data_IF_133566046975
#
_entry.id   IF_133566046975
#
_cell.length_a   1.000
_cell.length_b   1.000
_cell.length_c   1.000
_cell.angle_alpha   90.00
_cell.angle_beta   90.00
_cell.angle_gamma   90.00
#
_symmetry.space_group_name_H-M   'P 1'
#
loop_
_entity.id
_entity.type
_entity.pdbx_description
1 polymer ?
#
# COMPACT_ATOMS: atom_id res chain seq x y z
N UNK A 1 18.76 5.34 -28.55
CA UNK A 1 17.46 4.92 -27.49
C UNK A 1 16.72 5.99 -26.50
N UNK A 2 15.42 5.99 -26.94
CA UNK A 2 14.56 6.60 -26.36
C UNK A 2 14.42 5.57 -25.00
N UNK A 3 14.40 6.47 -23.59
CA UNK A 3 14.76 6.06 -22.27
C UNK A 3 12.97 6.47 -22.30
N UNK A 4 12.56 4.76 -21.79
CA UNK A 4 11.21 4.67 -21.72
C UNK A 4 10.64 5.39 -20.55
N UNK A 5 9.74 6.55 -20.43
CA UNK A 5 9.54 7.45 -19.74
C UNK A 5 8.97 6.61 -18.24
N UNK A 6 9.52 6.39 -17.34
CA UNK A 6 8.61 5.87 -16.32
C UNK A 6 7.73 6.30 -15.33
N UNK A 7 6.50 6.43 -15.14
CA UNK A 7 5.95 7.29 -14.17
C UNK A 7 6.46 7.39 -12.79
N UNK A 8 6.79 8.30 -12.50
CA UNK A 8 7.73 8.70 -11.24
C UNK A 8 6.68 9.20 -10.03
N UNK A 9 5.52 9.75 -10.23
CA UNK A 9 4.33 9.81 -9.45
C UNK A 9 3.50 9.06 -9.83
N UNK A 10 3.51 7.96 -8.66
CA UNK A 10 2.13 6.70 -8.88
C UNK A 10 1.32 7.53 -7.82
N UNK A 11 0.10 7.28 -8.04
CA UNK A 11 -1.10 7.55 -6.76
C UNK A 11 -1.24 6.43 -6.53
N UNK A 12 -1.95 6.69 -4.71
CA UNK A 12 -2.31 6.01 -4.15
C UNK A 12 -4.04 5.95 -3.92
N UNK A 13 -4.41 6.59 -4.28
CA UNK A 13 -5.72 6.81 -4.17
C UNK A 13 -5.96 7.20 -5.75
N UNK A 14 -6.95 6.68 -6.99
CA UNK A 14 -7.72 6.69 -8.28
C UNK A 14 -7.58 7.95 -8.25
N UNK A 15 -7.46 8.73 -9.32
CA UNK A 15 -8.14 10.01 -9.57
C UNK A 15 -9.36 10.34 -9.88
N UNK A 16 -9.62 9.04 -10.80
CA UNK A 16 -11.11 9.16 -11.00
C UNK A 16 -12.35 8.63 -9.61
N UNK A 17 -12.25 7.89 -8.95
CA UNK A 17 -11.89 8.14 -7.69
C UNK A 17 -12.65 9.22 -7.31
N UNK A 18 -11.39 9.99 -6.43
CA UNK A 18 -11.31 11.42 -6.34
C UNK A 18 -11.72 12.46 -6.86
N UNK A 19 -12.48 12.13 -8.33
CA UNK A 19 -13.00 12.87 -8.90
C UNK A 19 -14.63 13.37 -8.18
N UNK A 20 -14.51 11.73 -7.83
CA UNK A 20 -16.26 11.96 -7.15
C UNK A 20 -16.34 13.22 -6.09
N UNK A 21 -15.28 13.29 -5.31
CA UNK A 21 -15.81 14.22 -4.29
C UNK A 21 -14.78 15.45 -4.69
N UNK A 22 -14.87 16.11 -5.70
CA UNK A 22 -14.65 17.36 -5.84
C UNK A 22 -15.89 18.21 -6.24
N UNK A 23 -16.18 19.40 -6.09
CA UNK A 23 -17.54 20.16 -6.21
C UNK A 23 -18.16 20.39 -7.77
N UNK A 24 -17.26 19.65 -8.87
CA UNK A 24 -17.88 19.58 -10.15
C UNK A 24 -17.90 18.30 -10.82
N UNK A 25 -17.13 17.06 -10.04
CA UNK A 25 -17.09 15.45 -10.09
C UNK A 25 -15.86 15.63 -11.50
N UNK A 26 -15.02 16.74 -11.02
CA UNK A 26 -14.02 16.37 -12.69
C UNK A 26 -12.67 16.61 -11.59
N UNK A 27 -11.70 15.66 -12.99
CA UNK A 27 -10.03 15.48 -12.44
C UNK A 27 -9.02 17.04 -11.91
N UNK A 28 -10.08 17.87 -12.42
CA UNK A 28 -9.55 19.01 -12.48
C UNK A 28 -9.79 20.06 -11.66
N UNK A 29 -11.14 19.77 -11.01
CA UNK A 29 -11.67 20.52 -9.50
C UNK A 29 -11.29 20.36 -8.40
N UNK A 30 -11.60 21.66 -7.65
CA UNK A 30 -11.14 20.85 -6.30
C UNK A 30 -11.71 20.29 -5.30
N UNK A 31 -11.26 19.64 -4.40
CA UNK A 31 -12.14 18.87 -3.25
C UNK A 31 -11.79 19.47 -1.93
N UNK A 32 -12.27 19.50 -0.96
CA UNK A 32 -12.09 20.11 0.23
C UNK A 32 -11.57 19.26 1.24
N UNK A 33 -10.58 19.92 1.59
CA UNK A 33 -9.49 18.87 2.68
C UNK A 33 -9.89 19.59 4.38
N UNK A 34 -9.76 19.09 5.29
CA UNK A 34 -10.00 19.18 6.72
C UNK A 34 -9.19 18.28 7.37
N UNK A 35 -8.22 19.14 7.86
CA UNK A 35 -7.28 18.71 8.98
C UNK A 35 -7.44 18.80 10.41
N UNK A 36 -8.01 17.25 11.11
CA UNK A 36 -8.91 17.18 12.44
C UNK A 36 -7.81 18.11 13.44
N UNK A 37 -6.23 17.45 13.04
CA UNK A 37 -5.24 18.16 13.86
C UNK A 37 -5.35 20.08 14.10
N UNK A 38 -5.49 20.61 12.87
CA UNK A 38 -5.26 21.70 12.98
C UNK A 38 -6.34 22.33 12.61
N UNK A 39 -7.80 22.02 12.78
CA UNK A 39 -8.78 22.40 12.57
C UNK A 39 -9.64 23.08 10.99
N UNK A 40 -8.23 23.13 10.47
CA UNK A 40 -7.75 23.83 9.43
C UNK A 40 -9.05 23.70 7.98
N UNK A 41 -9.33 24.44 6.96
CA UNK A 41 -10.19 23.70 5.70
C UNK A 41 -9.34 24.40 4.67
N UNK A 42 -9.25 23.96 3.75
CA UNK A 42 -9.00 24.41 2.14
C UNK A 42 -9.20 23.57 0.98
N UNK A 43 -9.37 24.44 -0.01
CA UNK A 43 -9.63 23.39 -1.51
C UNK A 43 -8.06 22.76 -2.18
N UNK A 44 -8.05 21.86 -2.46
CA UNK A 44 -6.89 21.13 -2.76
C UNK A 44 -6.84 20.60 -4.49
N UNK A 45 -5.99 20.55 -5.00
CA UNK A 45 -6.19 19.76 -6.39
C UNK A 45 -5.68 18.05 -6.40
N UNK A 46 -6.46 17.49 -7.22
CA UNK A 46 -6.36 16.32 -7.29
C UNK A 46 -4.73 15.75 -7.49
N UNK A 47 -4.29 16.61 -8.37
CA UNK A 47 -2.84 16.00 -9.02
C UNK A 47 -1.78 16.53 -8.25
N UNK A 48 -2.16 16.74 -7.64
CA UNK A 48 -0.94 17.19 -5.81
C UNK A 48 -1.21 16.15 -4.77
N UNK A 49 -2.48 15.80 -4.61
CA UNK A 49 -2.66 14.93 -3.44
C UNK A 49 -2.63 13.64 -3.99
N UNK A 50 -2.71 13.17 -3.28
CA UNK A 50 -2.50 11.27 -2.91
C UNK A 50 -1.84 10.79 -3.66
N UNK A 51 -0.62 11.00 -3.98
CA UNK A 51 0.33 10.33 -4.37
C UNK A 51 2.02 10.41 -3.90
N UNK A 52 2.79 9.42 -4.24
CA UNK A 52 4.29 9.52 -4.22
C UNK A 52 5.18 9.07 -5.02
N UNK A 53 5.99 9.21 -4.85
CA UNK A 53 7.34 9.64 -5.75
C UNK A 53 7.49 7.98 -5.54
N UNK A 54 7.85 6.85 -6.89
CA UNK A 54 8.34 5.64 -6.85
C UNK A 54 7.27 5.01 -6.05
N UNK A 55 6.40 5.15 -5.72
CA UNK A 55 5.51 4.15 -4.31
C UNK A 55 5.57 2.58 -5.26
N UNK A 56 4.99 2.47 -6.25
CA UNK A 56 5.57 0.93 -6.58
C UNK A 56 6.05 0.47 -7.51
N UNK A 57 7.12 1.26 -7.37
CA UNK A 57 8.56 1.49 -8.44
C UNK A 57 9.35 -0.28 -8.13
N UNK A 58 9.55 -1.27 -8.73
CA UNK A 58 10.38 -2.18 -8.45
C UNK A 58 11.52 -2.42 -9.29
N UNK A 59 12.37 -3.36 -8.77
CA UNK A 59 13.81 -3.58 -9.42
C UNK A 59 13.86 -4.11 -10.13
N UNK A 60 14.10 -5.09 -11.37
CA UNK A 60 14.05 -5.78 -12.10
C UNK A 60 15.12 -6.32 -12.68
N UNK A 61 15.82 -7.36 -13.10
CA UNK A 61 16.87 -7.49 -13.61
C UNK A 61 17.47 -6.84 -15.01
N UNK A 62 16.62 -6.04 -15.33
CA UNK A 62 16.53 -5.65 -17.06
C UNK A 62 16.42 -3.72 -16.58
N UNK A 63 16.21 -3.69 -15.43
CA UNK A 63 15.92 -2.30 -15.33
C UNK A 63 14.70 -2.28 -14.05
N UNK A 64 14.26 -1.05 -14.28
CA UNK A 64 12.93 -0.34 -13.74
C UNK A 64 11.26 -0.65 -14.72
N UNK A 65 11.05 -1.42 -13.41
CA UNK A 65 9.33 -1.57 -13.89
C UNK A 65 8.34 -0.64 -13.32
N UNK A 66 7.46 -0.07 -14.15
CA UNK A 66 6.19 0.54 -14.03
C UNK A 66 4.74 -0.24 -14.21
N UNK A 67 5.15 -1.84 -14.55
CA UNK A 67 4.21 -2.87 -14.81
C UNK A 67 2.86 -2.84 -13.65
N UNK A 68 3.70 -2.71 -12.25
CA UNK A 68 2.71 -2.73 -11.30
C UNK A 68 1.43 -1.30 -11.26
N UNK A 69 2.06 -0.27 -11.76
CA UNK A 69 0.84 1.34 -12.09
C UNK A 69 0.16 0.60 -13.17
N UNK A 70 0.89 0.02 -14.02
CA UNK A 70 -0.12 0.17 -15.64
C UNK A 70 -0.90 -1.27 -15.23
N UNK A 71 -0.95 -1.92 -14.34
CA UNK A 71 -1.62 -3.20 -13.57
C UNK A 71 -2.76 -2.56 -12.88
N UNK A 72 -2.93 -1.50 -11.93
CA UNK A 72 -3.53 -0.95 -10.95
C UNK A 72 -4.40 0.51 -11.93
N UNK A 73 -3.67 0.66 -12.88
CA UNK A 73 -4.31 1.05 -13.58
C UNK A 73 -5.67 0.45 -15.00
N UNK A 74 -5.58 -0.67 -15.38
CA UNK A 74 -6.53 -1.62 -16.28
C UNK A 74 -7.55 -1.53 -15.22
N UNK A 75 -7.04 -1.86 -13.77
CA UNK A 75 -8.21 -2.05 -12.95
C UNK A 75 -9.29 -1.05 -12.53
N UNK A 76 -8.44 0.38 -12.29
CA UNK A 76 -9.31 1.33 -12.62
C UNK A 76 -10.02 1.74 -13.75
N UNK A 77 -9.67 1.13 -15.12
CA UNK A 77 -10.68 1.62 -16.18
C UNK A 77 -11.74 0.90 -15.94
N UNK A 78 -11.67 -0.44 -15.55
CA UNK A 78 -12.44 -1.26 -15.08
C UNK A 78 -13.90 -0.92 -13.97
N UNK A 79 -13.05 -0.30 -12.65
CA UNK A 79 -13.78 0.19 -11.77
C UNK A 79 -14.66 1.31 -11.78
N UNK A 80 -14.31 2.23 -12.71
CA UNK A 80 -14.78 3.35 -13.17
C UNK A 80 -16.35 3.32 -13.72
N UNK A 81 -16.41 2.99 -14.83
CA UNK A 81 -17.99 2.62 -15.20
C UNK A 81 -18.54 2.02 -13.90
N UNK A 82 -18.28 1.34 -13.20
CA UNK A 82 -19.16 0.67 -12.81
C UNK A 82 -19.67 1.38 -11.39
N UNK A 83 -18.94 2.11 -10.66
CA UNK A 83 -18.97 2.85 -9.61
C UNK A 83 -20.06 3.96 -10.34
N UNK A 84 -19.67 4.52 -12.02
CA UNK A 84 -20.98 5.36 -12.22
C UNK A 84 -22.27 4.83 -11.70
N UNK A 85 -22.33 4.13 -12.63
CA UNK A 85 -23.25 3.95 -12.99
C UNK A 85 -24.36 3.05 -11.40
N UNK A 86 -23.62 2.39 -10.20
CA UNK A 86 -24.15 2.20 -9.08
C UNK A 86 -24.63 3.62 -8.80
N UNK A 87 -24.11 4.85 -8.34
CA UNK A 87 -24.09 5.73 -8.41
C UNK A 87 -25.72 6.53 -9.38
N UNK A 88 -25.72 6.34 -10.94
CA UNK A 88 -26.43 7.05 -11.44
C UNK A 88 -27.91 5.92 -11.28
N UNK A 89 -27.80 4.54 -11.13
CA UNK A 89 -28.64 3.93 -11.20
C UNK A 89 -29.26 3.62 -9.29
N UNK A 90 -28.56 3.59 -8.68
CA UNK A 90 -29.03 3.75 -7.16
C UNK A 90 -29.00 2.41 -6.74
N UNK A 91 -28.08 1.74 -6.96
CA UNK A 91 -28.31 -0.03 -7.34
C UNK A 91 -26.87 -0.81 -7.36
N UNK A 92 -26.81 -2.24 -6.11
CA UNK A 92 -25.32 -2.46 -6.39
C UNK A 92 -25.52 -3.09 -7.56
N UNK A 93 -24.40 -2.77 -7.85
CA UNK A 93 -24.24 -4.31 -9.57
C UNK A 93 -24.10 -5.74 -9.04
N UNK A 94 -24.49 -6.23 -9.81
CA UNK A 94 -24.06 -7.72 -9.73
C UNK A 94 -22.97 -8.73 -10.48
N UNK A 95 -23.18 -9.81 -10.70
CA UNK A 95 -22.32 -10.64 -11.49
C UNK A 95 -20.81 -9.91 -11.42
N UNK A 96 -20.04 -10.08 -12.45
CA UNK A 96 -18.96 -9.97 -12.83
C UNK A 96 -18.30 -8.24 -12.52
N UNK A 97 -19.28 -7.44 -12.43
CA UNK A 97 -19.46 -5.87 -11.90
C UNK A 97 -19.17 -6.37 -10.64
N UNK A 98 -20.20 -6.87 -9.68
CA UNK A 98 -19.76 -6.46 -8.07
C UNK A 98 -18.31 -7.13 -7.89
N UNK A 99 -18.09 -8.43 -8.93
CA UNK A 99 -16.48 -9.14 -8.16
C UNK A 99 -15.34 -7.76 -8.12
N UNK A 100 -15.42 -6.94 -9.52
CA UNK A 100 -14.64 -5.62 -9.78
C UNK A 100 -14.73 -4.94 -8.28
N UNK A 101 -16.19 -4.16 -8.29
CA UNK A 101 -16.62 -3.22 -7.38
C UNK A 101 -15.92 -3.49 -5.91
N UNK A 102 -15.99 -4.76 -5.28
CA UNK A 102 -15.37 -5.98 -4.27
C UNK A 102 -13.57 -5.57 -4.61
N UNK A 103 -13.53 -6.00 -5.18
CA UNK A 103 -11.72 -6.16 -6.21
C UNK A 103 -11.37 -4.53 -5.49
N UNK A 104 -12.02 -3.55 -6.03
CA UNK A 104 -11.93 -1.60 -6.14
C UNK A 104 -11.66 -1.30 -4.78
N UNK A 105 -12.81 -1.97 -3.96
CA UNK A 105 -12.76 -1.57 -2.50
C UNK A 105 -11.32 -2.15 -1.91
N UNK A 106 -11.33 -3.55 -1.53
CA UNK A 106 -10.07 -4.43 -1.33
C UNK A 106 -8.89 -3.13 -1.90
N UNK A 107 -8.60 -3.45 -3.25
CA UNK A 107 -7.52 -2.13 -3.35
C UNK A 107 -7.15 -1.25 -2.25
N UNK A 108 -8.11 -0.34 -2.50
CA UNK A 108 -8.41 1.08 -1.93
C UNK A 108 -8.17 0.99 -0.39
N UNK A 109 -8.67 -0.49 0.36
CA UNK A 109 -7.95 -0.44 1.64
C UNK A 109 -6.86 -0.83 2.07
N UNK A 110 -5.84 -1.33 0.73
CA UNK A 110 -4.87 -1.67 1.12
C UNK A 110 -3.46 -1.01 0.46
N UNK A 111 -3.51 -0.42 -0.41
CA UNK A 111 -2.72 0.44 -0.82
C UNK A 111 -2.43 1.90 -0.68
N UNK A 112 -2.65 2.26 0.38
CA UNK A 112 -2.23 3.60 1.45
C UNK A 112 -1.31 3.81 1.98
N UNK A 113 -0.18 4.46 2.20
CA UNK A 113 0.99 4.70 2.78
C UNK A 113 0.67 4.11 4.08
N UNK A 114 -0.52 4.97 5.20
CA UNK A 114 -0.73 4.13 6.24
C UNK A 114 -0.40 2.93 6.78
N UNK A 115 -1.26 1.74 5.34
CA UNK A 115 -1.21 0.18 5.63
C UNK A 115 0.85 0.03 5.37
N UNK A 116 1.50 0.68 5.01
CA UNK A 116 2.77 0.08 4.66
C UNK A 116 3.25 0.16 5.82
N UNK A 117 2.88 1.79 7.16
CA UNK A 117 3.36 1.98 7.75
C UNK A 117 3.24 1.09 9.33
N UNK A 118 1.72 0.65 9.03
CA UNK A 118 1.12 -0.43 9.82
C UNK A 118 1.89 -1.73 9.51
N UNK A 119 2.66 -2.39 8.42
CA UNK A 119 3.18 -3.36 8.28
C UNK A 119 4.66 -3.43 8.65
N UNK A 120 5.62 -1.75 8.44
CA UNK A 120 6.77 -1.59 8.65
C UNK A 120 6.58 -1.71 9.95
N UNK A 121 6.31 -0.94 11.11
CA UNK A 121 6.21 -1.23 12.73
C UNK A 121 5.71 -2.59 13.38
N UNK A 122 5.18 -3.21 12.58
CA UNK A 122 4.96 -4.70 12.70
C UNK A 122 6.67 -6.05 12.53
N UNK A 123 6.64 -5.46 11.29
CA UNK A 123 7.52 -6.06 10.66
C UNK A 123 8.97 -5.97 11.70
N UNK A 124 9.08 -4.51 11.82
CA UNK A 124 9.82 -4.44 12.36
C UNK A 124 10.57 -4.42 13.67
N UNK A 125 9.30 -4.84 14.96
CA UNK A 125 9.09 -5.11 15.99
C UNK A 125 9.61 -6.74 15.87
N UNK A 126 9.35 -7.08 15.36
CA UNK A 126 9.37 -8.79 14.82
C UNK A 126 10.83 -9.12 14.41
N UNK A 127 11.02 -8.34 13.63
CA UNK A 127 12.44 -8.66 13.58
C UNK A 127 13.70 -7.88 14.64
N UNK A 128 13.02 -6.76 15.07
CA UNK A 128 14.22 -7.25 16.32
C UNK A 128 14.01 -7.99 17.59
N UNK A 129 12.94 -8.63 17.80
CA UNK A 129 12.90 -9.95 18.78
C UNK A 129 13.56 -11.05 18.02
N UNK A 130 13.30 -11.11 16.69
CA UNK A 130 14.57 -12.56 16.14
C UNK A 130 15.61 -12.16 16.34
N UNK A 131 16.14 -10.67 16.15
CA UNK A 131 17.59 -10.47 15.94
C UNK A 131 18.15 -10.72 17.53
N UNK A 132 17.39 -10.35 18.51
CA UNK A 132 17.71 -10.17 19.52
C UNK A 132 17.79 -11.65 20.14
N UNK A 133 17.05 -12.81 19.46
CA UNK A 133 17.37 -14.52 19.95
C UNK A 133 18.55 -14.67 19.07
N UNK A 134 18.84 -14.50 17.87
CA UNK A 134 20.06 -14.50 17.06
C UNK A 134 21.70 -14.46 17.76
N UNK A 135 21.21 -12.93 18.59
CA UNK A 135 22.62 -12.34 19.25
C UNK A 135 22.63 -12.78 20.57
N UNK A 136 21.41 -13.80 21.12
CA UNK A 136 21.67 -13.95 22.80
C UNK A 136 23.07 -14.91 23.14
N UNK A 137 23.25 -15.52 22.56
CA UNK A 137 24.45 -16.54 22.85
C UNK A 137 25.23 -16.99 21.36
N UNK A 138 26.29 -16.85 21.32
CA UNK A 138 27.37 -17.46 20.55
C UNK A 138 26.51 -18.50 19.61
N UNK A 139 26.26 -19.77 20.59
CA UNK A 139 25.50 -20.78 19.85
C UNK A 139 24.35 -20.69 18.73
N UNK A 140 23.74 -19.75 19.29
CA UNK A 140 22.18 -19.47 18.55
C UNK A 140 22.92 -18.89 16.89
N UNK A 141 23.63 -17.79 17.52
CA UNK A 141 24.42 -16.73 15.99
C UNK A 141 25.04 -17.90 15.33
N UNK A 142 25.92 -19.36 15.71
CA UNK A 142 26.62 -20.29 14.72
C UNK A 142 24.99 -20.83 14.25
N UNK A 143 24.31 -21.33 14.59
CA UNK A 143 23.43 -22.26 14.61
C UNK A 143 22.40 -21.67 13.31
N UNK A 144 22.63 -19.99 13.25
CA UNK A 144 22.19 -19.55 12.07
C UNK A 144 22.80 -19.27 11.08
N UNK A 145 24.21 -18.69 11.21
CA UNK A 145 25.23 -18.81 10.35
C UNK A 145 24.81 -19.84 9.64
N UNK A 146 25.34 -21.21 10.09
CA UNK A 146 25.20 -22.86 9.32
C UNK A 146 24.22 -22.84 8.67
N UNK A 147 23.01 -22.70 9.33
CA UNK A 147 21.25 -22.48 8.30
C UNK A 147 22.19 -21.66 7.25
N UNK A 148 22.52 -20.29 7.22
CA UNK A 148 22.14 -19.30 6.14
C UNK A 148 23.36 -20.01 4.95
N UNK A 149 24.32 -20.35 5.68
CA UNK A 149 25.50 -20.93 4.24
C UNK A 149 24.97 -22.92 3.62
N UNK A 150 24.09 -23.61 4.70
CA UNK A 150 23.13 -24.72 3.98
C UNK A 150 22.41 -24.09 2.77
N UNK A 151 21.63 -23.14 3.41
CA UNK A 151 20.87 -22.76 2.20
C UNK A 151 21.60 -21.72 0.64
N UNK A 152 22.90 -21.95 0.89
CA UNK A 152 23.86 -21.16 -0.16
C UNK A 152 23.85 -20.01 -0.29
N UNK A 153 23.38 -19.28 1.00
CA UNK A 153 24.09 -17.79 1.29
C UNK A 153 25.58 -17.61 1.72
N UNK A 154 25.85 -16.79 0.75
CA UNK A 154 27.43 -16.00 1.61
C UNK A 154 27.21 -15.13 2.48
N UNK A 155 28.30 -16.23 3.95
CA UNK A 155 27.64 -15.46 5.30
C UNK A 155 29.48 -14.64 5.19
N UNK A 156 29.26 -13.02 5.71
CA UNK A 156 30.88 -12.37 5.62
C UNK A 156 31.19 -12.77 6.77
N UNK A 157 32.51 -13.54 6.94
CA UNK A 157 32.94 -13.94 8.06
C UNK A 157 33.67 -12.53 8.58
N UNK A 158 33.63 -11.46 8.42
CA UNK A 158 34.09 -10.25 8.84
C UNK A 158 33.25 -9.64 10.03
N UNK A 159 32.12 -10.09 10.26
CA UNK A 159 31.09 -9.76 10.74
C UNK A 159 31.50 -10.57 12.80
N UNK A 160 31.83 -9.48 13.14
CA UNK A 160 32.29 -9.72 14.82
C UNK A 160 30.75 -9.92 15.53
N UNK A 161 30.52 -10.89 16.22
CA UNK A 161 29.37 -11.20 16.84
C UNK A 161 29.27 -10.26 18.20
N UNK A 162 30.09 -10.24 19.04
CA UNK A 162 30.16 -9.08 19.89
C UNK A 162 29.43 -7.94 19.52
N UNK A 163 30.11 -7.16 18.19
CA UNK A 163 29.72 -5.75 17.71
C UNK A 163 28.38 -5.60 17.25
N UNK A 164 27.64 -6.80 16.51
CA UNK A 164 26.22 -7.07 16.09
C UNK A 164 25.61 -6.88 17.49
N UNK A 165 26.21 -7.90 18.44
CA UNK A 165 25.06 -8.31 19.58
C UNK A 165 25.22 -6.67 20.24
N UNK A 166 25.99 -5.86 20.28
CA UNK A 166 26.35 -4.42 20.82
C UNK A 166 24.79 -3.61 20.66
N UNK A 167 25.03 -3.75 19.06
CA UNK A 167 24.17 -3.08 18.04
C UNK A 167 22.97 -3.34 18.10
N UNK A 168 22.44 -4.75 18.53
CA UNK A 168 21.00 -5.05 18.62
C UNK A 168 20.43 -4.81 19.76
N UNK A 169 21.46 -4.53 21.09
CA UNK A 169 20.92 -4.49 22.30
C UNK A 169 20.78 -2.59 22.53
N UNK A 170 21.02 -1.73 21.98
CA UNK A 170 20.86 -0.79 21.73
C UNK A 170 20.30 -0.18 20.70
N UNK A 171 18.69 -0.34 20.58
CA UNK A 171 18.05 -0.49 19.72
C UNK A 171 17.77 1.06 19.17
N UNK A 172 18.35 1.88 19.65
CA UNK A 172 18.07 3.17 19.38
C UNK A 172 19.44 3.79 18.17
N UNK A 173 19.77 2.82 17.73
CA UNK A 173 21.32 2.77 17.08
C UNK A 173 20.90 2.62 15.12
N UNK A 174 19.77 2.04 15.32
CA UNK A 174 19.09 1.39 13.68
C UNK A 174 18.43 1.72 13.41
N UNK A 175 17.46 1.74 11.74
CA UNK A 175 16.64 2.02 11.57
C UNK A 175 16.27 0.69 10.26
N UNK A 176 15.26 -0.05 10.53
CA UNK A 176 14.77 -1.49 9.86
C UNK A 176 13.89 -0.35 8.75
N UNK A 177 14.17 -0.62 7.57
CA UNK A 177 13.49 -0.82 6.07
C UNK A 177 13.49 -1.24 5.05
N UNK A 178 11.90 -1.31 4.52
CA UNK A 178 11.59 -2.72 3.93
C UNK A 178 11.67 -1.88 2.37
N UNK A 179 12.32 -3.13 1.42
CA UNK A 179 12.35 -2.60 0.06
C UNK A 179 10.43 -2.57 -0.66
N UNK A 180 10.55 -1.58 -1.67
CA UNK A 180 9.20 -1.84 -2.03
C UNK A 180 8.73 -3.15 -2.92
N UNK A 181 9.13 -3.85 -3.26
CA UNK A 181 8.93 -5.20 -3.30
C UNK A 181 8.08 -6.19 -2.37
N UNK A 182 8.46 -5.82 -1.40
CA UNK A 182 8.18 -6.45 0.10
C UNK A 182 6.85 -5.97 0.56
N UNK A 183 6.57 -4.70 0.06
CA UNK A 183 5.03 -4.03 0.51
C UNK A 183 4.29 -4.60 -0.68
N UNK A 184 4.62 -4.26 -1.74
CA UNK A 184 3.91 -4.85 -2.71
C UNK A 184 3.33 -6.14 -3.15
N UNK A 185 4.48 -7.25 -2.40
CA UNK A 185 3.99 -8.54 -2.09
C UNK A 185 3.29 -8.68 -1.14
N UNK A 186 3.40 -7.97 -0.05
CA UNK A 186 2.30 -7.80 1.00
C UNK A 186 0.96 -7.47 0.36
N UNK A 187 0.99 -6.23 -0.05
CA UNK A 187 -0.64 -6.10 -0.27
C UNK A 187 -0.72 -7.26 -1.22
N UNK A 188 -0.26 -7.72 -1.91
CA UNK A 188 -1.13 -8.74 -2.79
C UNK A 188 -1.59 -9.86 -2.12
N UNK A 189 -0.79 -10.18 -0.85
CA UNK A 189 -1.18 -11.29 -0.21
C UNK A 189 -2.46 -10.66 0.56
N UNK A 190 -2.38 -9.19 1.03
CA UNK A 190 -3.61 -9.00 1.82
C UNK A 190 -4.78 -8.98 0.96
N UNK A 191 -4.64 -8.73 -0.26
CA UNK A 191 -5.51 -8.74 -1.34
C UNK A 191 -6.41 -10.26 -1.46
N UNK A 192 -5.41 -11.19 -1.03
CA UNK A 192 -5.53 -12.78 -1.35
C UNK A 192 -6.68 -13.16 -0.28
N UNK A 193 -6.33 -12.70 0.87
CA UNK A 193 -6.97 -12.89 2.44
C UNK A 193 -8.81 -11.47 2.00
N UNK A 194 -8.46 -10.24 1.94
CA UNK A 194 -9.58 -9.64 2.07
C UNK A 194 -10.30 -9.84 1.51
N UNK A 195 -10.17 -10.17 0.01
CA UNK A 195 -11.59 -10.29 -1.37
C UNK A 195 -12.41 -11.28 -0.52
N UNK A 196 -11.76 -12.26 -0.70
CA UNK A 196 -13.42 -13.64 0.26
C UNK A 196 -13.80 -12.42 0.86
N UNK A 197 -13.19 -12.45 2.05
CA UNK A 197 -13.89 -12.03 3.45
C UNK A 197 -14.96 -10.79 3.09
N UNK A 198 -14.39 -9.99 1.76
CA UNK A 198 -15.53 -8.97 1.46
C UNK A 198 -16.78 -9.45 0.35
N UNK A 199 -16.42 -10.45 0.07
CA UNK A 199 -17.58 -11.14 -1.26
C UNK A 199 -18.42 -11.60 -0.15
N UNK A 200 -18.21 -12.40 1.16
CA UNK A 200 -18.81 -12.68 2.43
C UNK A 200 -19.72 -12.09 3.09
N UNK A 201 -19.82 -10.50 2.68
CA UNK A 201 -20.40 -9.50 3.48
C UNK A 201 -21.90 -9.10 2.64
N UNK A 202 -22.65 -8.54 3.25
CA UNK A 202 -24.07 -8.13 2.62
C UNK A 202 -23.77 -6.54 2.56
N UNK A 203 -23.33 -6.26 1.17
CA UNK A 203 -23.44 -4.76 0.95
C UNK A 203 -25.09 -3.67 0.39
N UNK A 204 -24.92 -2.62 0.66
CA UNK A 204 -26.06 -1.89 0.59
C UNK A 204 -25.34 -0.65 0.30
N UNK A 205 -25.93 0.30 -0.98
CA UNK A 205 -25.97 1.34 -1.30
C UNK A 205 -27.07 2.37 -0.57
N UNK A 206 -26.28 3.13 -0.07
CA UNK A 206 -27.07 4.38 1.15
C UNK A 206 -26.70 5.66 0.12
N UNK A 207 -27.99 6.11 0.34
CA UNK A 207 -28.08 7.45 -0.38
C UNK A 207 -28.48 8.50 0.60
N UNK A 208 -27.42 9.39 0.76
CA UNK A 208 -28.40 10.74 1.03
C UNK A 208 -29.25 11.53 0.46
N UNK A 209 -30.24 12.36 0.87
CA UNK A 209 -30.85 13.16 -0.12
C UNK A 209 -30.10 14.33 0.57
N UNK A 210 -30.95 15.01 -0.29
CA UNK A 210 -30.54 16.80 -0.96
C UNK A 210 -30.53 17.64 0.40
N UNK A 211 -31.46 17.16 1.48
CA UNK A 211 -32.18 17.62 2.65
C UNK A 211 -31.19 17.27 3.98
N UNK A 212 -30.61 15.92 3.96
CA UNK A 212 -29.56 15.37 5.16
C UNK A 212 -28.17 16.00 4.97
N UNK A 213 -27.77 16.87 6.31
CA UNK A 213 -27.43 17.73 5.96
C UNK A 213 -26.16 17.48 5.56
N UNK A 214 -23.89 18.32 5.27
CA UNK A 214 -23.26 18.16 4.83
C UNK A 214 -22.15 17.29 5.55
N UNK A 215 -23.12 16.57 6.38
CA UNK A 215 -22.12 15.86 7.92
C UNK A 215 -22.21 14.59 7.54
N UNK A 216 -20.90 13.62 6.99
CA UNK A 216 -20.97 12.23 7.32
C UNK A 216 -19.55 12.12 7.62
#
# INVERSE_FOLDING_TARGET
>A
MYGKQTARKHHFLPQFYLAGFTNLGAKDSLFWVFDQTTVNQWGANLETWHNQNNFYRVEVPDGESDDFEKALAQFETMGGPIIKNLIQNQTMPEGDDYVILINFIALLACRVPSRREVFDEAMSDAMQVWMQMIFQSPEHYESYRTKMIESGNEVDNSTIYEEMKELVNTNSQYTISFHNHIHLNNMMTSLNTIIPLLLERKWSVLLADEQTGYFI
#
